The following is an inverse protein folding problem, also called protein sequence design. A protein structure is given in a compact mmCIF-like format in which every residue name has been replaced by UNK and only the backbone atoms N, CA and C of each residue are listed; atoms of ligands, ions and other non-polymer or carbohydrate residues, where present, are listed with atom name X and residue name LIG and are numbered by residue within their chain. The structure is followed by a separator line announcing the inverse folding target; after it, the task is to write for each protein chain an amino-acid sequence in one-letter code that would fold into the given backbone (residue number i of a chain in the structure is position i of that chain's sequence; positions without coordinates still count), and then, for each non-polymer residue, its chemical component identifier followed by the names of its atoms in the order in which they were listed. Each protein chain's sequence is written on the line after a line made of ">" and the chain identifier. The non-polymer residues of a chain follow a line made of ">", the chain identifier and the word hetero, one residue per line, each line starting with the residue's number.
data_IF_810347561315
#
_entry.id   IF_810347561315
#
_cell.length_a   1.000
_cell.length_b   1.000
_cell.length_c   1.000
_cell.angle_alpha   90.00
_cell.angle_beta   90.00
_cell.angle_gamma   90.00
#
_symmetry.space_group_name_H-M   'P 1'
#
loop_
_entity.id
_entity.type
_entity.pdbx_description
1 polymer ?
#
# COMPACT_ATOMS: atom_id res chain seq x y z
N UNK A 1 9.65 16.18 -6.45
CA UNK A 1 10.15 14.90 -5.88
C UNK A 1 9.34 13.61 -6.67
N UNK A 2 10.29 12.81 -6.63
CA UNK A 2 9.97 11.89 -7.17
C UNK A 2 8.70 10.53 -6.26
N UNK A 3 7.50 10.30 -6.60
CA UNK A 3 6.67 9.69 -6.28
C UNK A 3 6.49 8.48 -7.09
N UNK A 4 6.15 7.30 -5.93
CA UNK A 4 5.64 5.93 -6.37
C UNK A 4 4.75 5.69 -7.55
N UNK A 5 5.16 5.53 -8.50
CA UNK A 5 4.39 5.43 -9.64
C UNK A 5 2.64 4.37 -8.91
N UNK A 6 1.61 5.07 -9.86
CA UNK A 6 0.70 4.46 -9.20
C UNK A 6 -0.18 3.63 -10.41
N UNK A 7 -0.94 2.56 -9.86
CA UNK A 7 -2.01 1.28 -10.49
C UNK A 7 -2.46 1.98 -11.02
N UNK A 8 -2.71 1.52 -12.21
CA UNK A 8 -4.40 2.52 -13.10
C UNK A 8 -5.45 1.50 -13.27
N UNK A 9 -5.02 0.63 -13.82
CA UNK A 9 -5.60 -0.81 -15.40
C UNK A 9 -5.94 -1.45 -14.18
N UNK A 10 -7.21 -1.88 -13.99
CA UNK A 10 -7.98 -3.09 -13.59
C UNK A 10 -7.20 -4.27 -14.18
N UNK A 11 -6.95 -4.68 -15.19
CA UNK A 11 -5.75 -6.02 -15.12
C UNK A 11 -4.61 -6.22 -14.12
N UNK A 12 -4.29 -5.05 -13.78
CA UNK A 12 -3.32 -4.91 -13.00
C UNK A 12 -4.00 -5.44 -11.35
N UNK A 13 -5.14 -4.75 -10.92
CA UNK A 13 -5.56 -5.21 -9.94
C UNK A 13 -5.67 -6.53 -9.50
N UNK A 14 -6.81 -6.67 -10.75
CA UNK A 14 -6.88 -8.27 -11.13
C UNK A 14 -5.99 -9.25 -11.00
N UNK A 15 -4.46 -9.07 -11.77
CA UNK A 15 -3.28 -9.57 -11.16
C UNK A 15 -2.81 -10.34 -9.93
N UNK A 16 -3.01 -8.87 -9.07
CA UNK A 16 -2.67 -8.69 -7.73
C UNK A 16 -3.38 -9.81 -7.08
N UNK A 17 -4.90 -9.67 -7.47
CA UNK A 17 -5.94 -10.60 -6.88
C UNK A 17 -5.41 -12.14 -6.89
N UNK A 18 -5.48 -12.38 -8.28
CA UNK A 18 -5.04 -13.63 -8.14
C UNK A 18 -4.50 -14.09 -7.85
N UNK A 19 -3.04 -13.90 -8.21
CA UNK A 19 -1.55 -14.38 -8.05
C UNK A 19 -0.72 -13.86 -6.88
N UNK A 20 -1.29 -12.38 -6.30
CA UNK A 20 -0.79 -12.01 -5.49
C UNK A 20 -0.65 -12.66 -4.22
N UNK A 21 0.13 -12.32 -3.55
CA UNK A 21 0.53 -12.79 -1.64
C UNK A 21 -0.15 -11.54 -1.08
N UNK A 22 -0.75 -11.94 0.18
CA UNK A 22 -1.03 -11.19 1.49
C UNK A 22 -0.90 -11.04 2.77
N UNK A 23 -0.70 -9.71 3.11
CA UNK A 23 -0.29 -9.86 4.61
C UNK A 23 -0.89 -8.54 5.30
N UNK A 24 -1.52 -8.95 6.32
CA UNK A 24 -2.34 -7.78 6.60
C UNK A 24 -2.25 -7.50 7.88
N UNK A 25 -2.65 -6.58 8.25
CA UNK A 25 -2.82 -6.05 10.23
C UNK A 25 -4.29 -5.35 10.37
N UNK A 26 -4.57 -5.15 11.90
CA UNK A 26 -6.00 -4.71 12.13
C UNK A 26 -6.80 -3.28 11.65
N UNK A 27 -5.24 -3.16 10.84
CA UNK A 27 -6.03 -1.53 10.33
C UNK A 27 -5.46 -1.51 8.90
N UNK A 28 -4.83 -2.49 8.13
CA UNK A 28 -4.43 -2.57 6.92
C UNK A 28 -4.21 -3.50 6.06
N UNK A 29 -4.53 -4.08 4.90
CA UNK A 29 -3.96 -5.38 3.81
C UNK A 29 -2.98 -4.84 2.79
N UNK A 30 -1.86 -5.47 2.82
CA UNK A 30 -1.46 -5.21 1.69
C UNK A 30 -1.33 -6.81 0.88
N UNK A 31 -1.72 -6.12 -0.49
CA UNK A 31 -1.22 -7.13 -1.91
C UNK A 31 0.03 -7.11 -2.28
N UNK A 32 0.36 -7.87 -2.78
CA UNK A 32 1.71 -7.99 -3.39
C UNK A 32 1.83 -8.99 -4.24
N UNK A 33 2.28 -8.55 -5.66
CA UNK A 33 2.57 -9.47 -6.66
C UNK A 33 4.27 -8.85 -7.32
N UNK A 34 5.38 -9.73 -8.00
CA UNK A 34 6.43 -9.53 -8.00
C UNK A 34 6.20 -9.56 -9.83
N UNK A 35 7.12 -8.22 -10.37
CA UNK A 35 6.76 -8.22 -11.96
C UNK A 35 8.08 -7.96 -12.25
N UNK A 36 7.85 -8.73 -13.83
CA UNK A 36 9.41 -7.90 -14.10
C UNK A 36 9.82 -6.71 -15.00
N UNK A 37 8.58 -5.59 -14.14
CA UNK A 37 9.41 -4.07 -14.37
C UNK A 37 10.21 -3.43 -13.57
N UNK A 38 11.02 -2.74 -14.01
CA UNK A 38 12.05 -2.27 -13.05
C UNK A 38 11.41 -1.48 -11.98
N UNK A 39 10.35 -0.73 -12.21
CA UNK A 39 10.40 0.28 -11.37
C UNK A 39 8.75 -0.56 -10.39
N UNK A 40 8.58 -0.19 -8.66
CA UNK A 40 7.39 -0.80 -8.19
C UNK A 40 6.26 0.14 -8.36
N UNK A 41 4.75 -0.16 -8.65
CA UNK A 41 3.65 0.91 -8.53
C UNK A 41 2.95 0.97 -7.41
N UNK A 42 2.00 1.35 -7.12
CA UNK A 42 1.37 1.36 -6.07
C UNK A 42 -0.47 1.74 -6.09
N UNK A 43 -1.51 0.84 -5.57
CA UNK A 43 -2.37 1.17 -5.72
C UNK A 43 -3.32 1.36 -4.16
N UNK A 44 -4.13 2.22 -3.87
CA UNK A 44 -4.66 2.29 -2.59
C UNK A 44 -6.16 2.12 -2.65
N UNK A 45 -6.82 1.43 -1.71
CA UNK A 45 -8.12 1.58 -1.88
C UNK A 45 -8.70 1.82 -0.09
N UNK A 46 -9.41 2.70 -0.43
CA UNK A 46 -9.98 3.35 1.00
C UNK A 46 -11.63 2.95 0.89
N UNK A 47 -12.58 2.21 0.83
CA UNK A 47 -13.38 1.55 1.09
C UNK A 47 -14.15 2.20 1.72
N UNK A 48 -16.00 2.24 1.19
CA UNK A 48 -16.96 2.85 1.71
C UNK A 48 -17.24 2.76 3.28
N UNK A 49 -16.32 1.66 3.40
CA UNK A 49 -16.73 1.26 5.06
C UNK A 49 -15.79 2.13 5.81
N UNK A 50 -15.13 3.20 5.62
CA UNK A 50 -14.36 3.70 5.98
C UNK A 50 -15.30 4.49 6.42
N UNK A 51 -16.07 5.22 5.57
CA UNK A 51 -16.62 6.34 6.21
C UNK A 51 -17.17 7.16 5.25
N UNK A 52 -17.26 7.98 5.24
CA UNK A 52 -17.46 9.22 4.23
C UNK A 52 -16.64 9.57 3.45
N UNK A 53 -16.84 10.58 2.76
CA UNK A 53 -16.02 11.44 1.60
C UNK A 53 -14.45 11.93 2.41
N UNK A 54 -15.29 13.08 3.83
CA UNK A 54 -14.28 13.52 4.14
C UNK A 54 -13.25 12.96 4.93
N UNK A 55 -13.50 11.39 5.70
CA UNK A 55 -12.68 10.38 6.21
C UNK A 55 -11.94 9.46 5.01
N UNK A 56 -12.64 9.16 3.98
CA UNK A 56 -11.89 8.00 3.30
C UNK A 56 -10.62 9.10 2.63
N UNK A 57 -10.82 10.54 2.36
CA UNK A 57 -9.85 11.44 2.03
C UNK A 57 -8.71 11.72 2.58
N UNK A 58 -9.44 11.80 3.85
CA UNK A 58 -8.03 11.92 5.08
C UNK A 58 -7.37 10.96 5.42
N UNK A 59 -7.95 9.73 5.26
CA UNK A 59 -6.67 8.34 5.10
C UNK A 59 -6.00 8.03 3.98
N UNK A 60 -6.86 8.06 2.73
CA UNK A 60 -5.83 8.17 1.87
C UNK A 60 -5.27 9.13 1.84
N UNK A 61 -5.21 10.48 1.90
CA UNK A 61 -3.87 11.24 2.03
C UNK A 61 -2.52 10.71 2.96
N UNK A 62 -2.86 10.58 4.31
CA UNK A 62 -1.94 9.99 5.39
C UNK A 62 -1.55 8.59 4.46
N UNK A 63 -2.27 7.70 4.04
CA UNK A 63 -1.02 6.42 3.25
C UNK A 63 -0.35 6.97 2.26
N UNK A 64 -0.59 8.01 1.51
CA UNK A 64 -0.07 8.48 0.70
C UNK A 64 1.52 9.21 0.77
N UNK A 65 1.24 9.71 1.88
CA UNK A 65 2.24 10.64 2.77
C UNK A 65 3.07 9.20 3.36
N UNK A 66 2.80 8.22 3.86
CA UNK A 66 3.46 7.28 4.56
C UNK A 66 4.06 5.84 3.41
N UNK A 67 3.49 5.81 2.51
CA UNK A 67 3.81 5.15 1.52
C UNK A 67 5.20 5.43 0.29
N UNK A 68 5.34 7.15 0.39
CA UNK A 68 6.49 8.01 -0.11
C UNK A 68 7.44 7.64 0.79
N UNK A 69 7.17 7.77 2.31
CA UNK A 69 8.42 7.72 3.21
C UNK A 69 8.37 6.80 3.42
N UNK A 70 7.73 5.44 3.40
CA UNK A 70 8.26 3.70 3.74
C UNK A 70 9.01 3.28 2.26
N UNK A 71 8.11 3.50 0.99
CA UNK A 71 8.78 2.59 0.10
C UNK A 71 9.60 3.38 -0.49
N UNK A 72 9.48 4.74 -0.93
CA UNK A 72 10.37 5.29 -1.77
C UNK A 72 11.97 5.36 -1.90
N UNK A 73 12.01 5.51 0.07
CA UNK A 73 13.08 4.99 0.40
C UNK A 73 13.85 3.46 0.63
N UNK A 74 13.18 2.69 0.15
CA UNK A 74 13.59 1.44 -0.23
C UNK A 74 13.44 0.95 -1.69
N UNK A 75 13.35 2.03 -2.30
CA UNK A 75 13.77 1.45 -3.95
C UNK A 75 14.54 0.94 -4.50
N UNK A 76 15.82 1.57 -3.74
CA UNK A 76 16.64 1.38 -4.51
C UNK A 76 17.14 -0.38 -3.54
N UNK A 77 17.06 -1.00 -2.80
CA UNK A 77 16.80 -1.98 -2.09
C UNK A 77 15.86 -3.11 -2.44
N UNK A 78 14.94 -2.86 -2.90
CA UNK A 78 13.45 -3.66 -3.14
C UNK A 78 13.96 -4.42 -4.66
N UNK A 79 15.09 -4.33 -5.18
CA UNK A 79 15.44 -5.38 -6.40
C UNK A 79 14.46 -5.23 -7.32
N UNK A 80 13.76 -6.33 -7.85
CA UNK A 80 12.91 -5.80 -9.00
C UNK A 80 11.49 -5.53 -8.41
N UNK A 81 11.03 -5.06 -9.71
CA UNK A 81 9.50 -4.50 -9.56
C UNK A 81 8.14 -5.39 -8.86
N UNK A 82 7.80 -4.25 -8.27
CA UNK A 82 6.51 -4.82 -7.39
C UNK A 82 5.01 -3.94 -7.51
N UNK A 83 4.18 -4.85 -7.83
CA UNK A 83 2.79 -4.32 -7.81
C UNK A 83 2.31 -4.46 -6.35
N UNK A 84 1.74 -3.71 -5.79
CA UNK A 84 1.12 -3.44 -4.51
C UNK A 84 0.17 -2.37 -4.38
N UNK A 85 -0.94 -3.17 -3.82
CA UNK A 85 -2.46 -3.22 -3.42
C UNK A 85 -2.24 -2.44 -2.22
N UNK A 86 -2.44 -1.64 -1.64
CA UNK A 86 -2.68 -1.04 0.11
C UNK A 86 -4.31 -0.73 0.23
N UNK A 87 -4.85 -1.61 0.73
CA UNK A 87 -6.35 -1.60 1.19
C UNK A 87 -6.36 -0.96 2.74
N UNK A 88 -6.91 -0.10 3.04
CA UNK A 88 -7.28 0.42 4.43
C UNK A 88 -8.58 0.08 4.69
N UNK A 89 -8.84 -0.92 6.08
CA UNK A 89 -9.88 -1.59 6.98
C UNK A 89 -10.39 -0.49 7.33
N UNK A 90 -11.77 -0.69 8.17
CA UNK A 90 -12.55 0.11 8.59
C UNK A 90 -12.06 0.74 9.93
N UNK A 91 -11.06 0.55 10.51
CA UNK A 91 -10.11 0.18 11.67
C UNK A 91 -9.21 1.60 11.55
N UNK A 92 -8.80 1.76 10.36
CA UNK A 92 -8.09 3.00 9.78
C UNK A 92 -8.48 4.33 10.07
N UNK A 93 -10.01 4.50 9.46
CA UNK A 93 -10.69 5.78 9.75
C UNK A 93 -10.35 6.67 11.73
N UNK A 94 -10.19 6.03 12.32
CA UNK A 94 -10.41 5.68 13.65
C UNK A 94 -8.82 5.98 14.47
N UNK A 95 -7.77 5.25 13.78
CA UNK A 95 -6.14 5.10 13.88
C UNK A 95 -5.75 6.84 13.84
N UNK A 96 -4.68 6.61 14.74
CA UNK A 96 -3.69 7.33 14.70
C UNK A 96 -2.65 7.52 13.73
N UNK A 97 -2.03 8.84 13.17
CA UNK A 97 -1.10 8.43 12.31
C UNK A 97 0.35 7.66 12.49
N UNK A 98 0.50 7.60 13.58
CA UNK A 98 1.98 6.77 14.20
C UNK A 98 1.38 5.35 14.19
N UNK A 99 0.03 4.86 14.20
CA UNK A 99 -0.46 3.58 14.28
C UNK A 99 -0.36 3.54 12.89
N UNK A 100 -0.96 4.66 12.17
CA UNK A 100 -0.74 3.53 10.12
C UNK A 100 0.69 3.36 10.01
N UNK A 101 1.50 4.32 10.80
CA UNK A 101 2.88 4.44 10.27
C UNK A 101 3.55 2.90 10.50
N UNK A 102 3.32 2.39 11.57
CA UNK A 102 3.55 1.16 12.25
C UNK A 102 2.69 0.05 11.62
N UNK A 103 1.73 0.08 11.37
CA UNK A 103 1.19 -0.84 10.62
C UNK A 103 1.74 -1.22 9.01
N UNK A 104 2.19 -0.15 8.58
CA UNK A 104 2.21 -0.34 6.83
C UNK A 104 4.47 -0.49 7.03
N UNK A 105 4.92 -0.13 8.07
CA UNK A 105 6.31 -0.92 8.38
C UNK A 105 5.79 -2.41 8.71
N UNK A 106 5.30 -2.91 9.14
CA UNK A 106 5.12 -3.85 9.84
C UNK A 106 4.82 -4.84 8.78
N UNK A 107 3.76 -4.15 7.59
CA UNK A 107 3.42 -5.25 6.20
C UNK A 107 4.58 -5.13 5.22
N UNK A 108 5.54 -3.64 5.03
CA UNK A 108 6.37 -3.62 4.31
C UNK A 108 7.80 -5.20 5.00
N UNK A 109 7.37 -5.25 6.43
CA UNK A 109 8.96 -5.87 6.38
C UNK A 109 8.60 -7.20 6.04
N UNK A 110 7.04 -7.46 6.63
CA UNK A 110 6.88 -8.97 6.61
C UNK A 110 6.28 -9.62 5.07
N UNK A 111 6.34 -8.76 4.25
CA UNK A 111 6.01 -9.30 2.91
C UNK A 111 7.69 -9.37 2.38
N UNK A 112 8.28 -9.05 2.96
CA UNK A 112 10.15 -9.39 2.32
C UNK A 112 10.37 -8.28 1.23
N UNK A 113 8.75 -7.18 0.91
CA UNK A 113 9.13 -6.45 -0.27
C UNK A 113 10.49 -5.28 0.06
N UNK A 114 11.29 -5.36 1.42
CA UNK A 114 12.28 -4.19 1.75
C UNK A 114 13.79 -4.98 1.99
N UNK A 115 13.63 -6.19 1.16
CA UNK A 115 15.09 -7.04 1.13
C UNK A 115 15.24 -8.31 1.69
#
# INVERSE_FOLDING_TARGET
>A
MPAVPTLRHKADFDAIGRQGSVRSTRLLVLRYLRTDRPETRIGMSTPRTLGGAVQRNRVRRRLRELVREQLLERQDTMGAGWDLLLIARPEAATASHAELREALRSLVERSGIGG
#
